data_IF_382202984834
#
_entry.id   IF_382202984834
#
_cell.length_a   1.000
_cell.length_b   1.000
_cell.length_c   1.000
_cell.angle_alpha   90.00
_cell.angle_beta   90.00
_cell.angle_gamma   90.00
#
_symmetry.space_group_name_H-M   'P 1'
#
loop_
_entity.id
_entity.type
_entity.pdbx_description
1 polymer ?
#
# COMPACT_ATOMS: atom_id res chain seq x y z
N UNK A 1 -7.49 3.11 11.70
CA UNK A 1 -6.72 4.20 10.13
C UNK A 1 -5.60 3.84 10.55
N UNK A 2 -4.43 3.24 9.55
CA UNK A 2 -3.19 2.91 10.27
C UNK A 2 -2.35 4.47 9.78
N UNK A 3 -1.60 5.67 11.04
CA UNK A 3 -0.64 6.22 10.67
C UNK A 3 0.16 6.22 9.77
N UNK A 4 0.47 7.03 8.62
CA UNK A 4 1.60 6.96 7.65
C UNK A 4 2.97 7.42 8.53
N UNK A 5 2.91 7.83 9.83
CA UNK A 5 4.02 8.12 10.51
C UNK A 5 4.16 7.14 11.30
N UNK A 6 3.89 5.96 11.06
CA UNK A 6 4.48 4.74 11.65
C UNK A 6 5.59 3.80 11.12
N UNK A 7 5.23 4.42 9.38
CA UNK A 7 6.67 3.79 8.62
C UNK A 7 7.76 4.86 7.88
N UNK A 8 7.04 6.27 8.17
CA UNK A 8 8.25 7.00 7.71
C UNK A 8 7.96 8.32 8.60
N UNK A 9 9.06 9.25 8.73
CA UNK A 9 9.03 10.41 9.12
C UNK A 9 8.60 11.23 9.13
N UNK A 10 7.77 12.52 9.88
CA UNK A 10 7.40 13.63 9.43
C UNK A 10 7.74 14.74 8.33
N UNK A 11 8.89 14.64 8.58
CA UNK A 11 9.91 15.14 7.64
C UNK A 11 10.00 15.00 6.37
N UNK A 12 10.56 13.59 6.36
CA UNK A 12 10.12 12.90 4.91
C UNK A 12 8.89 13.06 4.13
N UNK A 13 8.01 12.47 4.61
CA UNK A 13 6.44 13.22 4.26
C UNK A 13 6.39 14.42 3.89
N UNK A 14 6.41 15.48 4.33
CA UNK A 14 6.57 16.74 3.89
C UNK A 14 7.77 16.94 2.49
N UNK A 15 8.91 16.51 2.69
CA UNK A 15 9.66 17.07 1.97
C UNK A 15 9.10 16.16 0.52
N UNK A 16 8.40 15.37 0.67
CA UNK A 16 8.06 14.16 -1.09
C UNK A 16 6.75 15.24 -0.91
N UNK A 17 6.08 15.75 -0.33
CA UNK A 17 4.89 16.81 -0.89
C UNK A 17 5.22 17.56 -1.23
N UNK A 18 5.98 18.54 -1.01
CA UNK A 18 6.39 19.51 -1.69
C UNK A 18 7.02 19.72 -2.97
N UNK A 19 8.19 18.36 -3.27
CA UNK A 19 8.78 17.81 -4.34
C UNK A 19 8.06 16.84 -5.27
N UNK A 20 7.14 17.20 -5.38
CA UNK A 20 6.16 15.99 -6.35
C UNK A 20 5.31 16.67 -7.16
N UNK A 21 5.57 17.15 -8.63
CA UNK A 21 4.69 17.30 -9.31
C UNK A 21 3.23 16.79 -9.31
N UNK A 22 2.28 17.97 -10.13
CA UNK A 22 0.99 17.38 -10.28
C UNK A 22 0.84 16.49 -11.28
N UNK A 23 -0.05 15.47 -11.26
CA UNK A 23 -0.29 14.41 -11.71
C UNK A 23 0.96 12.78 -11.25
N UNK A 24 1.79 13.31 -11.06
CA UNK A 24 2.72 12.62 -10.06
C UNK A 24 2.08 11.62 -9.31
N UNK A 25 3.23 10.34 -8.70
CA UNK A 25 2.71 9.42 -8.49
C UNK A 25 3.84 9.05 -7.46
N UNK A 26 3.83 9.17 -6.44
CA UNK A 26 5.83 8.64 -5.82
C UNK A 26 5.10 7.50 -5.04
N UNK A 27 6.17 6.14 -4.85
CA UNK A 27 6.43 5.31 -3.37
C UNK A 27 7.03 6.50 -2.44
N UNK A 28 6.63 6.54 -1.58
CA UNK A 28 7.98 6.94 -0.23
C UNK A 28 7.96 5.65 1.31
N UNK A 29 7.27 4.63 0.80
CA UNK A 29 7.77 3.44 1.18
C UNK A 29 7.00 1.96 1.15
N UNK A 30 7.98 0.93 0.97
CA UNK A 30 7.92 -0.14 0.13
C UNK A 30 8.78 -1.06 1.35
N UNK A 31 7.42 -1.95 1.85
CA UNK A 31 8.22 -3.44 2.55
C UNK A 31 7.10 -4.35 1.97
N UNK A 32 7.60 -5.71 2.84
CA UNK A 32 6.88 -6.86 2.27
C UNK A 32 5.27 -7.14 2.26
N UNK A 33 4.74 -6.24 2.93
CA UNK A 33 3.30 -6.04 3.75
C UNK A 33 2.68 -4.75 3.64
N UNK A 34 3.26 -4.37 3.36
CA UNK A 34 2.66 -2.55 2.93
C UNK A 34 3.55 -2.03 1.72
N UNK A 35 3.16 -1.20 0.98
CA UNK A 35 3.09 -0.04 0.28
C UNK A 35 2.70 1.15 0.55
N UNK A 36 3.61 2.70 0.45
CA UNK A 36 2.69 3.85 0.47
C UNK A 36 2.88 4.83 -0.33
N UNK A 37 1.93 4.96 -0.97
CA UNK A 37 2.29 5.86 -2.45
C UNK A 37 1.30 7.37 -2.05
N UNK A 38 2.23 8.22 -2.58
CA UNK A 38 1.54 10.26 -2.34
C UNK A 38 1.52 10.57 -3.89
N UNK A 39 -0.16 11.06 -4.16
CA UNK A 39 -0.22 11.48 -5.33
C UNK A 39 -0.70 13.02 -5.56
N UNK A 40 -0.10 13.64 -6.19
CA UNK A 40 -0.67 14.99 -6.50
C UNK A 40 -1.43 15.17 -7.15
N UNK A 41 -2.84 15.77 -6.85
CA UNK A 41 -3.60 16.11 -8.17
C UNK A 41 -4.27 17.74 -7.81
N UNK A 42 -3.75 18.55 -8.59
CA UNK A 42 -3.84 20.14 -8.66
C UNK A 42 -3.08 20.36 -7.13
N UNK A 43 -3.66 21.32 -6.43
CA UNK A 43 -3.51 21.27 -5.40
C UNK A 43 -3.62 20.51 -4.01
N UNK A 44 -4.20 19.03 -4.11
CA UNK A 44 -4.65 18.27 -3.10
C UNK A 44 -3.05 16.86 -3.38
N UNK A 45 -3.44 16.86 -2.23
CA UNK A 45 -2.27 15.82 -1.48
C UNK A 45 -2.99 14.57 -1.48
N UNK A 46 -2.92 13.21 -2.39
CA UNK A 46 -3.63 12.14 -1.71
C UNK A 46 -2.41 10.90 -1.06
N UNK A 47 -2.83 10.16 -0.27
CA UNK A 47 -2.12 9.14 0.82
C UNK A 47 -3.24 8.05 0.26
N UNK A 48 -2.14 6.71 -0.30
CA UNK A 48 -2.38 5.56 -0.24
C UNK A 48 -1.45 4.54 0.72
N UNK A 49 -2.49 3.73 1.20
CA UNK A 49 -1.96 2.57 2.41
C UNK A 49 -2.13 1.48 2.15
N UNK A 50 -1.84 0.53 1.09
CA UNK A 50 -1.67 -0.41 0.79
C UNK A 50 -0.89 -1.28 1.78
N UNK A 51 -1.80 -3.00 2.42
CA UNK A 51 -1.62 -3.13 3.58
C UNK A 51 -2.20 -5.07 2.57
N UNK A 52 -0.86 -5.31 2.15
CA UNK A 52 -1.18 -6.77 1.80
C UNK A 52 -0.97 -7.70 2.87
N UNK A 53 -1.23 -7.73 3.70
CA UNK A 53 -1.58 -9.12 5.13
C UNK A 53 -0.25 -9.84 4.96
N UNK A 54 -0.27 -10.65 5.90
CA UNK A 54 0.79 -11.34 6.08
C UNK A 54 0.34 -12.96 5.26
N UNK A 55 -0.27 -13.11 4.96
CA UNK A 55 -0.63 -14.03 4.09
C UNK A 55 0.21 -14.69 2.98
N UNK A 56 1.04 -15.23 3.81
CA UNK A 56 2.08 -16.15 3.22
C UNK A 56 1.56 -16.65 1.66
N UNK A 57 2.35 -17.00 0.58
CA UNK A 57 2.39 -17.50 -0.29
C UNK A 57 1.43 -18.56 -0.22
N UNK A 58 1.66 -19.48 0.41
CA UNK A 58 1.18 -20.65 1.34
C UNK A 58 -0.14 -20.85 1.37
N UNK A 59 -0.64 -19.43 2.49
CA UNK A 59 -2.49 -19.30 2.90
C UNK A 59 -3.26 -19.12 1.98
N UNK A 60 -2.61 -17.95 0.85
CA UNK A 60 -3.29 -17.64 -0.68
C UNK A 60 -3.41 -19.38 -1.28
N UNK A 61 -2.57 -19.73 -1.70
CA UNK A 61 -2.76 -21.16 -2.56
C UNK A 61 -3.51 -22.13 -1.88
N UNK A 62 -3.54 -22.65 -0.05
CA UNK A 62 -4.70 -23.28 0.63
C UNK A 62 -6.31 -22.78 0.56
N UNK A 63 -5.85 -21.40 0.06
CA UNK A 63 -7.62 -21.29 0.29
C UNK A 63 -8.23 -21.12 -1.53
N UNK A 64 -6.89 -21.09 -2.63
CA UNK A 64 -7.44 -21.92 -3.71
C UNK A 64 -7.73 -23.16 -3.54
N UNK A 65 -6.76 -23.94 -3.35
CA UNK A 65 -7.25 -25.00 -3.41
C UNK A 65 -8.02 -25.78 -2.68
N UNK A 66 -8.42 -25.29 -1.42
CA UNK A 66 -9.18 -25.82 -0.84
C UNK A 66 -11.31 -25.02 -1.33
N UNK A 67 -11.17 -24.22 -1.79
CA UNK A 67 -12.41 -23.77 -2.66
C UNK A 67 -12.40 -24.76 -4.26
N UNK A 68 -11.41 -25.32 -4.56
CA UNK A 68 -11.59 -26.42 -5.69
C UNK A 68 -12.32 -27.57 -5.32
N UNK A 69 -12.04 -27.94 -4.31
CA UNK A 69 -12.58 -29.40 -3.76
C UNK A 69 -14.31 -28.82 -3.35
N UNK A 70 -15.06 -27.45 -2.78
CA UNK A 70 -15.94 -27.69 -3.18
C UNK A 70 -16.77 -27.20 -4.03
N UNK A 71 -16.77 -27.76 -5.05
CA UNK A 71 -17.29 -27.96 -6.75
C UNK A 71 -17.57 -29.03 -6.20
N UNK A 72 -18.76 -29.82 -5.39
CA UNK A 72 -19.45 -30.67 -5.35
C UNK A 72 -20.20 -30.27 -6.28
N UNK A 73 -20.04 -31.59 -7.95
CA UNK A 73 -21.18 -30.97 -8.90
C UNK A 73 -22.15 -32.38 -8.58
#
# INVERSE_FOLDING_TARGET
>A
MRDIFMYISEEEYYRVCEEIDDGQTINIYKSKNIEIDIKRSGKKIYKFIADYGECSLNECLEDMYLKKDKIII
#
